data_IF_181796931468
#
_entry.id   IF_181796931468
#
_cell.length_a   1.000
_cell.length_b   1.000
_cell.length_c   1.000
_cell.angle_alpha   90.00
_cell.angle_beta   90.00
_cell.angle_gamma   90.00
#
_symmetry.space_group_name_H-M   'P 1'
#
loop_
_entity.id
_entity.type
_entity.pdbx_description
1 polymer ?
#
# COMPACT_ATOMS: atom_id res chain seq x y z
N UNK A 1 -16.03 -11.49 -2.89
CA UNK A 1 -15.58 -9.89 -3.23
C UNK A 1 -15.54 -9.06 -4.32
N UNK A 2 -16.25 -8.45 -3.92
CA UNK A 2 -16.23 -7.15 -5.59
C UNK A 2 -14.87 -7.29 -6.25
N UNK A 3 -14.76 -7.73 -7.16
CA UNK A 3 -13.11 -7.70 -7.74
C UNK A 3 -12.71 -6.33 -8.53
N UNK A 4 -13.87 -5.82 -8.91
CA UNK A 4 -13.25 -4.02 -9.54
C UNK A 4 -13.94 -2.98 -8.61
N UNK A 5 -12.34 -2.01 -7.87
CA UNK A 5 -12.61 -1.46 -7.36
C UNK A 5 -12.15 0.27 -7.82
N UNK A 6 -12.58 0.67 -7.72
CA UNK A 6 -12.56 2.56 -7.91
C UNK A 6 -11.40 2.98 -7.52
N UNK A 7 -10.31 2.68 -7.86
CA UNK A 7 -8.95 3.47 -7.06
C UNK A 7 -9.17 4.69 -5.97
N UNK A 8 -9.42 5.76 -6.75
CA UNK A 8 -9.45 7.20 -5.80
C UNK A 8 -10.34 6.72 -5.30
N UNK A 9 -11.37 6.14 -5.08
CA UNK A 9 -12.57 6.42 -3.94
C UNK A 9 -12.32 5.49 -2.84
N UNK A 10 -11.97 4.39 -2.76
CA UNK A 10 -11.21 3.90 -1.86
C UNK A 10 -10.20 4.45 -1.12
N UNK A 11 -9.07 5.01 -2.00
CA UNK A 11 -7.72 5.85 -0.92
C UNK A 11 -9.00 6.55 -0.18
N UNK A 12 -9.75 7.19 -0.56
CA UNK A 12 -10.27 8.42 0.17
C UNK A 12 -10.96 7.45 1.14
N UNK A 13 -11.78 6.60 1.08
CA UNK A 13 -12.00 6.22 2.12
C UNK A 13 -11.65 5.44 3.21
N UNK A 14 -10.39 5.20 2.36
CA UNK A 14 -9.35 4.33 3.52
C UNK A 14 -8.45 5.75 3.99
N UNK A 15 -8.54 6.67 3.74
CA UNK A 15 -7.34 8.03 4.15
C UNK A 15 -6.73 7.73 5.75
N UNK A 16 -7.41 7.40 6.78
CA UNK A 16 -7.05 7.41 7.86
C UNK A 16 -6.15 6.01 8.15
N UNK A 17 -5.97 4.95 7.17
CA UNK A 17 -5.16 4.17 7.16
C UNK A 17 -4.04 3.82 6.65
N UNK A 18 -3.52 5.21 5.96
CA UNK A 18 -2.37 5.94 4.81
C UNK A 18 -1.47 6.91 5.93
N UNK A 19 -1.87 7.16 7.43
CA UNK A 19 -0.93 7.52 8.40
C UNK A 19 -0.43 7.11 9.57
N UNK A 20 0.69 7.69 10.07
CA UNK A 20 0.83 6.89 11.22
C UNK A 20 -0.13 6.70 12.45
N UNK A 21 -0.13 5.40 13.24
CA UNK A 21 0.65 4.29 12.92
C UNK A 21 0.73 3.22 12.24
N UNK A 22 -0.23 3.43 11.17
CA UNK A 22 -0.96 2.17 10.27
C UNK A 22 0.44 2.01 9.07
N UNK A 23 0.11 3.44 8.71
CA UNK A 23 0.36 3.81 7.25
C UNK A 23 0.48 2.71 5.75
N UNK A 24 -0.66 1.75 6.04
CA UNK A 24 -0.40 0.92 5.02
C UNK A 24 -2.22 0.53 5.11
N UNK A 25 -2.65 -0.02 4.16
CA UNK A 25 -3.90 -1.10 3.80
C UNK A 25 -3.71 -2.23 2.60
N UNK A 26 -4.25 -3.31 3.00
CA UNK A 26 -4.31 -4.39 2.12
C UNK A 26 -5.95 -4.15 1.32
N UNK A 27 -5.59 -4.24 -0.03
CA UNK A 27 -6.93 -4.17 -0.79
C UNK A 27 -7.77 -5.31 -0.97
N UNK A 28 -6.53 -6.00 -1.98
CA UNK A 28 -6.69 -7.55 -2.15
C UNK A 28 -5.73 -8.50 -1.14
N UNK A 29 -5.87 -9.66 -0.88
CA UNK A 29 -5.25 -10.96 -0.37
C UNK A 29 -5.64 -11.93 -0.87
N UNK A 30 -5.48 -11.83 -2.27
CA UNK A 30 -5.70 -13.61 -2.53
C UNK A 30 -4.26 -13.70 -3.18
N UNK A 31 -3.56 -15.08 -4.20
CA UNK A 31 -2.65 -14.54 -4.78
C UNK A 31 -1.78 -13.74 -4.86
N UNK A 32 -2.06 -13.00 -5.15
CA UNK A 32 -1.86 -11.38 -5.05
C UNK A 32 -2.16 -10.58 -4.32
N UNK A 33 -1.37 -10.16 -3.62
CA UNK A 33 -1.47 -8.86 -2.32
C UNK A 33 -1.14 -7.50 -3.01
N UNK A 34 -2.18 -6.95 -3.36
CA UNK A 34 -2.29 -5.64 -3.49
C UNK A 34 -2.53 -4.75 -2.65
N UNK A 35 -1.67 -3.94 -1.85
CA UNK A 35 -1.57 -3.19 -1.33
C UNK A 35 -1.36 -1.31 -1.52
N UNK A 36 -1.94 -0.53 -0.17
CA UNK A 36 -1.82 1.38 -0.76
C UNK A 36 -0.83 1.53 0.56
N UNK A 37 0.49 2.18 0.58
CA UNK A 37 1.04 2.14 1.24
C UNK A 37 1.47 3.86 1.87
N UNK A 38 1.22 4.70 2.82
CA UNK A 38 0.77 5.77 2.88
C UNK A 38 2.11 6.30 3.84
N UNK A 39 2.23 7.50 4.36
CA UNK A 39 3.38 8.19 4.99
C UNK A 39 3.26 9.06 6.03
N UNK A 40 4.00 9.73 6.82
CA UNK A 40 5.50 9.46 6.76
C UNK A 40 5.79 8.03 7.91
N UNK A 41 6.74 7.19 6.84
CA UNK A 41 7.19 6.37 7.34
C UNK A 41 8.71 6.25 7.19
N UNK A 42 9.78 6.06 7.91
CA UNK A 42 10.89 5.34 7.25
C UNK A 42 11.36 4.40 8.65
N UNK A 43 12.18 3.65 8.00
CA UNK A 43 12.67 2.45 8.96
C UNK A 43 13.89 2.01 8.26
N UNK A 44 14.77 1.44 9.15
CA UNK A 44 16.51 0.97 8.99
C UNK A 44 16.49 -0.55 8.59
N UNK A 45 15.00 -0.99 8.96
CA UNK A 45 15.43 -2.69 8.77
C UNK A 45 15.09 -2.74 6.99
N UNK A 46 15.31 -4.67 5.99
CA UNK A 46 15.55 -4.98 5.21
C UNK A 46 14.32 -5.62 4.99
N UNK A 47 13.72 -5.70 4.01
CA UNK A 47 12.85 -6.84 3.76
C UNK A 47 13.30 -7.75 2.86
N UNK A 48 13.14 -8.74 2.85
CA UNK A 48 13.73 -9.68 1.95
C UNK A 48 12.70 -11.34 1.70
N UNK A 49 12.32 -11.37 0.77
CA UNK A 49 11.75 -12.38 0.09
C UNK A 49 11.99 -12.81 -1.17
N UNK A 50 11.51 -14.37 -1.57
CA UNK A 50 11.76 -14.85 -2.76
C UNK A 50 10.68 -14.47 -3.78
N UNK A 51 9.58 -14.03 -3.49
CA UNK A 51 8.99 -12.78 -4.34
C UNK A 51 9.13 -11.86 -5.30
N UNK A 52 8.63 -11.54 -6.30
CA UNK A 52 8.77 -10.44 -6.87
C UNK A 52 7.80 -9.04 -5.67
N UNK A 53 8.37 -8.05 -5.71
CA UNK A 53 7.13 -6.63 -5.74
C UNK A 53 7.20 -5.77 -5.99
N UNK A 54 6.60 -5.85 -6.76
CA UNK A 54 6.45 -4.47 -7.94
C UNK A 54 5.36 -3.39 -7.25
N UNK A 55 6.31 -2.03 -7.02
CA UNK A 55 6.11 -0.34 -6.79
C UNK A 55 5.95 0.43 -7.82
N UNK A 56 4.49 1.12 -7.75
CA UNK A 56 4.00 2.39 -8.81
C UNK A 56 3.85 3.06 -7.78
N UNK A 57 4.38 4.30 -7.72
CA UNK A 57 3.81 5.91 -6.97
C UNK A 57 2.43 6.57 -7.25
N UNK A 58 1.69 6.33 -6.80
CA UNK A 58 0.38 6.88 -7.28
C UNK A 58 0.29 8.91 -7.00
N UNK A 59 0.98 9.09 -6.01
CA UNK A 59 1.07 10.48 -4.57
C UNK A 59 2.24 10.46 -4.65
N UNK A 60 3.22 11.75 -4.78
CA UNK A 60 4.32 11.81 -4.21
C UNK A 60 5.89 11.18 -4.65
N UNK A 61 7.00 11.12 -3.61
CA UNK A 61 7.56 10.20 -3.95
C UNK A 61 7.88 9.18 -2.86
N UNK A 62 8.72 8.15 -3.03
CA UNK A 62 9.51 7.12 -2.17
C UNK A 62 10.61 6.70 -2.31
N UNK A 63 11.70 6.03 -1.58
CA UNK A 63 12.39 5.68 -1.37
C UNK A 63 12.66 3.98 -1.43
N UNK A 64 12.94 3.26 -1.98
CA UNK A 64 12.76 2.03 -2.20
C UNK A 64 15.04 1.30 -1.38
#
# INVERSE_FOLDING_TARGET
MERRVRVKSWVEENRASFQPPVCNKLMHQEQLKIMFVGGPNTRKDYHIEEGEEETRTLRDSIIL
#
